data_IF_128959707931
#
_entry.id   IF_128959707931
#
_cell.length_a   1.000
_cell.length_b   1.000
_cell.length_c   1.000
_cell.angle_alpha   90.00
_cell.angle_beta   90.00
_cell.angle_gamma   90.00
#
_symmetry.space_group_name_H-M   'P 1'
#
loop_
_entity.id
_entity.type
_entity.pdbx_description
1 polymer ?
#
# COMPACT_ATOMS: atom_id res chain seq x y z
N UNK A 1 -38.29 -23.82 7.81
CA UNK A 1 -36.90 -23.17 7.48
C UNK A 1 -37.36 -22.01 8.09
N UNK A 2 -36.34 -21.56 9.23
CA UNK A 2 -36.64 -19.87 9.64
C UNK A 2 -34.86 -19.87 9.87
N UNK A 3 -34.14 -19.37 9.36
CA UNK A 3 -33.28 -18.87 9.49
C UNK A 3 -32.70 -17.56 10.67
N UNK A 4 -31.75 -17.97 11.59
CA UNK A 4 -30.97 -17.18 12.64
C UNK A 4 -30.43 -16.11 12.21
N UNK A 5 -31.10 -14.92 12.24
CA UNK A 5 -30.56 -13.08 12.15
C UNK A 5 -29.58 -13.26 12.47
N UNK A 6 -28.63 -12.45 12.00
CA UNK A 6 -27.49 -12.68 12.23
C UNK A 6 -26.97 -10.83 12.85
N UNK A 7 -27.01 -11.03 14.03
CA UNK A 7 -26.45 -9.90 14.98
C UNK A 7 -25.03 -9.28 14.66
N UNK A 8 -25.29 -7.84 13.55
CA UNK A 8 -23.97 -7.39 13.64
C UNK A 8 -23.08 -6.67 14.31
N UNK A 9 -22.29 -7.27 14.85
CA UNK A 9 -21.23 -6.84 15.86
C UNK A 9 -20.82 -5.42 15.24
N UNK A 10 -20.50 -3.81 15.99
CA UNK A 10 -20.23 -2.37 15.66
C UNK A 10 -18.58 -2.79 15.45
N UNK A 11 -17.88 -2.58 14.32
CA UNK A 11 -16.48 -2.25 13.88
C UNK A 11 -15.83 -2.04 15.43
N UNK A 12 -14.69 -2.50 15.93
CA UNK A 12 -13.94 -1.42 16.79
C UNK A 12 -13.77 -0.07 15.65
N UNK A 13 -13.84 0.65 16.28
CA UNK A 13 -12.95 2.08 15.77
C UNK A 13 -11.46 1.57 16.50
N UNK A 14 -10.73 2.50 15.24
CA UNK A 14 -9.63 2.50 15.11
C UNK A 14 -8.78 2.97 16.19
N UNK A 15 -9.23 3.56 16.91
CA UNK A 15 -9.29 4.92 18.19
C UNK A 15 -9.20 3.81 18.97
N UNK A 16 -9.77 2.78 18.99
CA UNK A 16 -9.96 1.93 20.32
C UNK A 16 -9.03 0.78 20.50
N UNK A 17 -8.70 0.43 19.01
CA UNK A 17 -7.83 -0.73 19.14
C UNK A 17 -5.97 0.27 19.15
N UNK A 18 -5.82 1.75 18.92
CA UNK A 18 -4.58 2.38 19.16
C UNK A 18 -4.85 1.97 20.40
N UNK A 19 -5.19 2.78 21.32
CA UNK A 19 -5.40 2.94 22.52
C UNK A 19 -5.14 1.38 23.56
N UNK A 20 -5.74 0.60 23.29
CA UNK A 20 -5.01 -0.70 23.62
C UNK A 20 -3.74 -0.74 23.33
N UNK A 21 -3.36 -0.83 22.40
CA UNK A 21 -1.99 -0.89 22.41
C UNK A 21 -1.09 0.16 22.83
N UNK A 22 -1.68 1.40 22.87
CA UNK A 22 -1.31 2.45 23.50
C UNK A 22 -0.53 2.12 25.28
N UNK A 23 -2.15 1.12 25.42
CA UNK A 23 -1.78 0.94 27.29
C UNK A 23 -0.95 -0.62 27.21
N UNK A 24 -1.30 -1.37 26.24
CA UNK A 24 -0.24 -2.70 26.08
C UNK A 24 1.45 -2.25 25.91
N UNK A 25 1.95 -1.10 25.54
CA UNK A 25 3.13 -0.62 25.66
C UNK A 25 3.76 0.63 26.10
N UNK A 26 2.59 0.96 27.63
CA UNK A 26 2.78 1.52 28.52
C UNK A 26 3.26 3.00 27.86
N UNK A 27 3.22 3.67 26.80
CA UNK A 27 2.93 4.59 25.90
C UNK A 27 1.90 6.43 26.45
N UNK A 28 1.33 5.81 27.42
CA UNK A 28 0.23 7.21 28.26
C UNK A 28 1.10 7.03 29.65
N UNK A 29 2.18 8.54 29.76
CA UNK A 29 2.45 8.71 31.06
C UNK A 29 2.03 10.53 30.47
N UNK A 30 1.62 11.28 31.40
CA UNK A 30 1.11 12.18 31.89
C UNK A 30 -0.69 12.46 32.56
N UNK A 31 -0.39 13.39 33.79
CA UNK A 31 -0.66 12.81 35.23
C UNK A 31 -2.47 13.02 35.03
N UNK A 32 -3.35 11.67 35.36
CA UNK A 32 -4.11 11.92 36.52
C UNK A 32 -4.31 10.78 36.87
N UNK A 33 -4.36 10.14 38.19
CA UNK A 33 -5.36 9.23 39.05
C UNK A 33 -4.62 7.96 38.49
N UNK A 34 -3.67 7.38 39.56
CA UNK A 34 -3.55 6.00 40.17
C UNK A 34 -4.25 4.71 39.92
N UNK A 35 -3.58 4.29 38.72
CA UNK A 35 -3.42 2.74 38.79
C UNK A 35 -3.08 1.45 37.83
N UNK A 36 -2.41 3.01 37.44
CA UNK A 36 -1.36 1.52 36.15
C UNK A 36 0.58 1.83 36.64
N UNK A 37 1.17 1.76 37.85
CA UNK A 37 2.07 1.79 38.04
C UNK A 37 2.72 0.23 38.13
N UNK A 38 1.70 -0.43 38.76
CA UNK A 38 2.40 -1.71 39.11
C UNK A 38 3.07 -2.32 38.12
N UNK A 39 3.06 -2.39 37.38
CA UNK A 39 3.62 -3.21 35.67
C UNK A 39 5.64 -2.71 35.81
N UNK A 40 5.96 -1.86 36.19
CA UNK A 40 7.32 -1.83 35.96
C UNK A 40 8.10 -1.13 37.38
N UNK A 41 7.27 -1.86 38.48
CA UNK A 41 8.23 -1.17 40.08
C UNK A 41 8.98 -2.87 40.54
N UNK A 42 10.07 -3.03 40.48
CA UNK A 42 10.74 -4.34 41.01
C UNK A 42 9.89 -4.46 42.32
N UNK A 43 9.53 -5.14 42.93
CA UNK A 43 8.84 -5.85 43.72
C UNK A 43 9.41 -5.12 44.64
N UNK A 44 9.32 -4.33 45.80
CA UNK A 44 9.63 -3.55 47.15
C UNK A 44 10.56 -4.91 47.41
N UNK A 45 12.03 -4.51 48.13
CA UNK A 45 12.99 -5.28 48.46
C UNK A 45 11.84 -5.96 49.94
N UNK A 46 12.52 -7.08 49.79
CA UNK A 46 11.18 -8.46 50.67
C UNK A 46 11.93 -7.93 52.31
N UNK A 47 11.05 -6.94 52.53
CA UNK A 47 11.10 -6.25 54.37
C UNK A 47 11.78 -8.08 54.63
N UNK A 48 13.03 -7.58 55.75
CA UNK A 48 13.20 -8.92 56.53
C UNK A 48 12.62 -9.60 57.30
N UNK A 49 11.91 -10.89 56.74
CA UNK A 49 10.91 -11.53 57.44
C UNK A 49 11.19 -11.85 58.87
N UNK A 50 12.67 -11.87 59.53
CA UNK A 50 12.97 -11.72 61.15
C UNK A 50 13.18 -10.47 61.49
N UNK A 51 12.56 -9.35 61.19
CA UNK A 51 12.78 -8.01 61.86
C UNK A 51 11.24 -7.89 62.09
N UNK A 52 9.90 -8.26 60.90
CA UNK A 52 8.84 -7.95 60.81
C UNK A 52 8.31 -9.36 61.95
N UNK A 53 8.56 -10.06 62.34
CA UNK A 53 8.43 -10.76 63.33
C UNK A 53 8.81 -10.61 64.61
N UNK A 54 10.69 -10.52 64.54
CA UNK A 54 10.46 -9.68 65.91
C UNK A 54 9.82 -8.47 66.32
N UNK A 55 9.61 -7.31 65.76
CA UNK A 55 8.29 -6.54 65.72
C UNK A 55 7.58 -6.72 66.46
N UNK A 56 6.45 -7.77 65.87
CA UNK A 56 5.14 -8.32 66.10
C UNK A 56 5.53 -8.50 67.45
N UNK A 57 6.52 -9.80 67.66
CA UNK A 57 6.35 -10.24 69.19
C UNK A 57 6.84 -9.14 69.91
N UNK A 58 7.27 -8.32 69.39
CA UNK A 58 6.67 -7.16 70.41
C UNK A 58 6.08 -6.29 70.85
N UNK A 59 5.30 -6.13 69.97
CA UNK A 59 4.11 -5.47 70.09
C UNK A 59 2.77 -6.11 70.26
N UNK A 60 2.96 -7.06 69.93
CA UNK A 60 1.48 -7.90 70.32
C UNK A 60 1.33 -8.67 71.27
N UNK A 61 -0.01 -8.92 72.04
CA UNK A 61 0.22 -9.98 73.08
C UNK A 61 -0.43 -11.50 72.15
N UNK A 62 -0.72 -12.38 72.58
CA UNK A 62 -0.20 -14.10 72.26
C UNK A 62 -1.68 -14.32 71.61
N UNK A 63 -2.75 -13.72 72.02
CA UNK A 63 -4.09 -13.30 71.44
C UNK A 63 -3.83 -12.75 69.52
N UNK A 64 -3.20 -11.50 69.60
CA UNK A 64 -3.17 -11.04 68.56
C UNK A 64 -2.04 -11.29 67.62
N UNK A 65 -0.78 -12.23 68.22
CA UNK A 65 -0.18 -13.49 67.28
C UNK A 65 -0.50 -14.73 66.54
N UNK A 66 -1.76 -15.01 67.50
CA UNK A 66 -2.55 -16.25 66.66
C UNK A 66 -3.54 -15.79 65.68
N UNK A 67 -4.06 -14.50 65.53
CA UNK A 67 -4.66 -14.39 64.78
C UNK A 67 -4.02 -13.48 63.47
N UNK A 68 -2.77 -13.11 63.77
CA UNK A 68 -1.84 -12.88 62.79
C UNK A 68 -1.20 -13.94 61.86
N UNK A 69 -0.99 -15.20 63.21
CA UNK A 69 -0.50 -16.60 62.66
C UNK A 69 -1.89 -17.05 61.24
N UNK A 70 -2.99 -17.08 61.75
CA UNK A 70 -3.78 -17.36 61.28
C UNK A 70 -4.72 -16.45 59.96
N UNK A 71 -4.34 -15.23 60.07
CA UNK A 71 -3.88 -14.46 58.23
C UNK A 71 -2.94 -14.69 57.42
N UNK A 72 -1.99 -14.41 57.91
CA UNK A 72 -0.89 -15.01 57.35
C UNK A 72 -0.88 -16.32 56.70
N UNK A 73 -1.30 -17.60 57.41
CA UNK A 73 -1.66 -18.87 56.76
C UNK A 73 -3.04 -18.58 55.51
N UNK A 74 -3.37 -17.36 55.20
CA UNK A 74 -4.66 -17.23 54.71
C UNK A 74 -3.87 -16.29 53.58
N UNK A 75 -3.22 -15.66 53.66
CA UNK A 75 -2.52 -15.11 52.94
C UNK A 75 -1.55 -16.02 51.94
N UNK A 76 -0.77 -16.54 52.39
CA UNK A 76 -0.22 -17.91 51.97
C UNK A 76 -0.66 -18.58 50.64
N UNK A 77 -2.07 -18.91 51.58
CA UNK A 77 -3.09 -20.02 50.30
C UNK A 77 -3.09 -19.52 49.49
N UNK A 78 -3.77 -18.14 49.24
CA UNK A 78 -4.20 -17.04 48.07
C UNK A 78 -2.98 -16.68 47.53
N UNK A 79 -2.11 -16.04 48.16
CA UNK A 79 -0.33 -16.08 47.13
C UNK A 79 -0.39 -17.56 46.57
N UNK A 80 -0.38 -18.78 46.90
CA UNK A 80 -0.41 -19.73 46.11
C UNK A 80 -1.01 -20.31 45.14
N UNK A 81 -2.73 -19.74 45.57
CA UNK A 81 -3.40 -19.90 44.40
C UNK A 81 -3.63 -19.31 43.04
N UNK A 82 -2.71 -17.18 43.66
CA UNK A 82 -2.74 -16.40 42.43
C UNK A 82 -1.20 -17.12 42.10
N UNK A 83 -0.45 -17.89 42.63
CA UNK A 83 0.83 -18.28 41.96
C UNK A 83 0.46 -19.35 40.79
N UNK A 84 -0.08 -20.74 41.64
CA UNK A 84 -1.01 -21.17 40.44
C UNK A 84 -1.84 -20.60 39.71
N UNK A 85 -2.29 -20.04 39.78
CA UNK A 85 -3.31 -19.05 38.70
C UNK A 85 -2.60 -18.39 37.46
N UNK A 86 -1.47 -17.60 37.48
CA UNK A 86 -0.51 -17.25 36.80
C UNK A 86 0.30 -18.39 36.09
N UNK A 87 0.71 -19.02 36.31
CA UNK A 87 1.77 -20.30 36.13
C UNK A 87 0.61 -21.16 34.66
N UNK A 88 -0.69 -21.15 35.09
CA UNK A 88 -1.71 -22.32 35.01
C UNK A 88 -1.97 -21.07 33.26
N UNK A 89 -1.87 -19.83 33.30
CA UNK A 89 -2.55 -18.83 32.62
C UNK A 89 -1.27 -18.77 31.51
N UNK A 90 0.12 -18.48 31.84
CA UNK A 90 1.12 -18.63 31.06
C UNK A 90 1.62 -19.90 30.26
N UNK A 91 1.33 -21.10 31.13
CA UNK A 91 1.52 -22.37 30.56
C UNK A 91 0.93 -22.45 29.26
N UNK A 92 -0.78 -22.23 29.93
CA UNK A 92 -1.81 -21.99 28.78
C UNK A 92 -1.26 -21.10 27.72
N UNK A 93 -1.25 -20.28 27.55
CA UNK A 93 -0.35 -19.07 26.64
C UNK A 93 0.61 -19.74 25.94
N UNK A 94 1.71 -20.37 26.34
CA UNK A 94 2.86 -20.55 25.72
C UNK A 94 2.17 -21.76 25.37
N UNK A 95 1.28 -23.12 25.00
CA UNK A 95 1.27 -24.40 24.77
C UNK A 95 0.47 -23.38 23.34
N UNK A 96 -0.52 -22.30 23.74
CA UNK A 96 -1.00 -21.87 22.32
C UNK A 96 -0.26 -21.19 21.92
N UNK A 97 0.89 -20.47 21.88
CA UNK A 97 1.89 -20.38 21.08
C UNK A 97 2.26 -21.01 20.19
N UNK A 98 2.85 -22.04 21.22
CA UNK A 98 3.07 -22.96 20.26
C UNK A 98 2.64 -23.90 19.34
N UNK A 99 1.42 -23.88 19.36
CA UNK A 99 0.06 -24.39 18.29
C UNK A 99 0.23 -23.93 17.28
N UNK A 100 0.05 -22.22 17.40
CA UNK A 100 0.07 -21.55 16.66
C UNK A 100 1.18 -21.61 15.33
N UNK A 101 2.70 -21.81 16.03
CA UNK A 101 4.21 -21.88 15.37
C UNK A 101 3.76 -23.01 14.73
N UNK A 102 3.16 -24.37 15.46
CA UNK A 102 3.21 -25.40 14.45
C UNK A 102 2.00 -25.43 13.14
N UNK A 103 1.12 -25.06 13.54
CA UNK A 103 0.11 -24.48 12.26
C UNK A 103 0.64 -23.57 11.26
N UNK A 104 1.40 -22.21 11.47
CA UNK A 104 2.13 -21.50 10.43
C UNK A 104 3.45 -22.21 10.01
N UNK A 105 4.08 -23.36 10.68
CA UNK A 105 4.90 -24.06 10.22
C UNK A 105 4.61 -25.16 9.04
N UNK A 106 3.46 -25.68 9.14
CA UNK A 106 2.37 -26.52 8.55
C UNK A 106 1.99 -25.94 7.05
N UNK A 107 1.82 -24.28 7.33
CA UNK A 107 0.73 -23.89 6.24
C UNK A 107 2.33 -23.27 5.53
N UNK A 108 3.78 -23.12 5.97
CA UNK A 108 4.77 -22.73 5.21
C UNK A 108 5.42 -23.83 4.35
N UNK A 109 5.31 -25.36 5.03
CA UNK A 109 5.48 -26.53 4.15
C UNK A 109 4.40 -27.07 3.01
N UNK A 110 3.37 -26.62 3.32
CA UNK A 110 2.34 -26.59 2.57
C UNK A 110 2.10 -25.96 1.01
N UNK A 111 3.13 -24.17 1.50
CA UNK A 111 3.23 -23.34 0.40
C UNK A 111 4.56 -24.01 -0.66
N UNK A 112 5.52 -24.90 -0.35
CA UNK A 112 6.79 -25.16 -0.81
C UNK A 112 6.51 -25.93 -2.33
N UNK A 113 5.68 -27.20 -2.52
CA UNK A 113 5.37 -27.28 -2.99
C UNK A 113 4.38 -26.56 -4.19
N UNK A 114 3.77 -25.94 -4.14
CA UNK A 114 2.97 -24.77 -4.67
C UNK A 114 3.92 -23.94 -5.51
N UNK A 115 4.88 -23.72 -4.42
CA UNK A 115 6.10 -22.85 -5.22
C UNK A 115 6.81 -23.82 -6.28
N UNK A 116 6.99 -24.78 -5.95
CA UNK A 116 7.78 -25.79 -6.86
C UNK A 116 6.97 -26.02 -8.32
N UNK A 117 5.67 -25.87 -8.01
CA UNK A 117 4.88 -26.18 -9.35
C UNK A 117 4.90 -24.92 -10.09
N UNK A 118 5.15 -23.71 -9.31
CA UNK A 118 4.96 -22.46 -10.38
C UNK A 118 6.31 -22.57 -10.82
N UNK A 119 7.36 -22.89 -10.45
CA UNK A 119 9.04 -22.52 -10.55
C UNK A 119 8.92 -23.36 -11.89
N UNK A 120 8.32 -24.83 -11.88
CA UNK A 120 8.35 -25.64 -13.05
C UNK A 120 6.78 -25.15 -14.33
N UNK A 121 6.01 -24.38 -14.03
CA UNK A 121 5.36 -23.61 -14.75
C UNK A 121 6.57 -22.46 -15.77
N UNK A 122 7.19 -22.03 -14.79
CA UNK A 122 7.94 -20.89 -15.87
C UNK A 122 9.00 -21.29 -16.45
N UNK A 123 9.85 -22.43 -15.64
CA UNK A 123 10.58 -23.23 -16.71
C UNK A 123 9.58 -23.79 -17.99
N UNK A 124 8.78 -24.45 -18.21
CA UNK A 124 7.73 -24.76 -19.20
C UNK A 124 7.53 -23.61 -20.11
N UNK A 125 7.38 -22.71 -19.51
CA UNK A 125 6.83 -21.51 -20.25
C UNK A 125 8.10 -21.27 -20.61
N UNK A 126 9.59 -20.56 -20.19
CA UNK A 126 10.78 -20.16 -20.82
C UNK A 126 11.16 -21.15 -21.74
N UNK A 127 11.04 -22.46 -21.59
CA UNK A 127 11.14 -23.30 -22.37
C UNK A 127 10.24 -23.39 -23.77
N UNK A 128 9.33 -22.98 -23.78
CA UNK A 128 8.37 -23.12 -24.92
C UNK A 128 8.31 -21.45 -25.18
N UNK A 129 8.84 -20.24 -24.63
CA UNK A 129 9.59 -19.18 -25.38
C UNK A 129 10.77 -19.29 -26.13
N UNK A 130 11.75 -20.27 -25.60
CA UNK A 130 12.76 -20.77 -26.51
C UNK A 130 12.44 -21.61 -27.78
N UNK A 131 11.81 -22.43 -27.84
CA UNK A 131 11.18 -22.74 -28.68
C UNK A 131 10.56 -22.05 -29.79
N UNK A 132 9.65 -21.23 -29.87
CA UNK A 132 8.72 -20.24 -30.09
C UNK A 132 10.20 -19.46 -30.79
N UNK A 133 10.67 -18.71 -30.29
CA UNK A 133 12.18 -18.15 -30.81
C UNK A 133 13.16 -19.10 -31.92
N UNK A 134 13.09 -20.09 -31.60
CA UNK A 134 13.80 -21.15 -32.53
C UNK A 134 13.36 -21.29 -33.68
N UNK A 135 11.52 -21.36 -33.87
CA UNK A 135 11.06 -22.00 -34.55
C UNK A 135 10.67 -21.05 -35.84
N UNK A 136 10.59 -19.50 -34.95
CA UNK A 136 10.88 -18.14 -35.95
C UNK A 136 11.67 -17.41 -36.14
N UNK A 137 13.00 -18.35 -35.51
CA UNK A 137 14.32 -17.84 -36.33
C UNK A 137 15.02 -18.70 -37.69
N UNK A 138 13.77 -18.96 -38.43
CA UNK A 138 14.10 -19.40 -39.75
C UNK A 138 13.89 -17.71 -40.79
N UNK A 139 12.97 -16.59 -39.65
CA UNK A 139 12.82 -15.52 -40.58
C UNK A 139 13.27 -13.91 -40.26
N UNK A 140 14.60 -14.71 -39.28
CA UNK A 140 15.14 -12.91 -38.90
C UNK A 140 16.99 -13.73 -39.27
N UNK A 141 17.46 -12.78 -39.86
CA UNK A 141 18.96 -13.08 -40.08
C UNK A 141 19.42 -12.34 -38.53
N UNK A 142 19.94 -13.45 -37.69
CA UNK A 142 21.48 -12.81 -36.71
C UNK A 142 21.97 -11.67 -37.15
N UNK A 143 22.06 -10.41 -36.10
CA UNK A 143 23.12 -9.84 -36.32
C UNK A 143 24.33 -10.29 -36.35
N UNK A 144 25.78 -10.37 -36.51
CA UNK A 144 26.43 -10.71 -36.57
C UNK A 144 27.27 -10.45 -35.42
N UNK A 145 28.03 -10.96 -34.19
CA UNK A 145 28.94 -11.31 -33.02
C UNK A 145 29.89 -9.86 -33.66
N UNK A 146 29.47 -8.92 -32.90
CA UNK A 146 30.38 -7.78 -33.12
C UNK A 146 31.83 -8.36 -32.67
N UNK A 147 32.82 -8.66 -33.48
CA UNK A 147 33.93 -8.76 -33.00
C UNK A 147 34.74 -7.58 -33.57
N UNK A 148 34.80 -7.15 -32.44
CA UNK A 148 35.52 -5.67 -32.16
C UNK A 148 37.11 -5.45 -32.99
N UNK A 149 37.53 -5.91 -34.02
CA UNK A 149 38.94 -5.14 -34.43
C UNK A 149 39.03 -4.39 -35.97
N UNK A 150 39.18 -3.21 -35.55
CA UNK A 150 40.06 -2.54 -36.19
C UNK A 150 40.49 -2.77 -37.67
N UNK A 151 39.92 -2.03 -38.75
CA UNK A 151 41.04 -0.75 -39.83
C UNK A 151 40.29 -0.47 -40.53
N UNK A 152 40.18 1.21 -40.42
CA UNK A 152 40.45 2.05 -41.95
C UNK A 152 39.80 1.55 -43.14
N UNK A 153 39.26 2.87 -43.36
CA UNK A 153 39.26 3.58 -44.97
C UNK A 153 38.35 2.89 -45.78
N UNK A 154 37.28 3.57 -45.57
CA UNK A 154 36.53 4.80 -47.10
C UNK A 154 35.51 4.97 -47.32
N UNK A 155 35.29 6.48 -47.66
CA UNK A 155 34.67 7.58 -48.12
C UNK A 155 33.55 6.97 -49.03
N UNK A 156 32.15 6.57 -48.87
CA UNK A 156 30.97 7.01 -49.53
C UNK A 156 29.83 7.17 -48.94
N UNK A 157 29.05 8.51 -48.87
CA UNK A 157 27.99 8.72 -48.45
C UNK A 157 26.45 8.08 -49.27
N UNK A 158 25.95 7.33 -48.60
CA UNK A 158 24.66 6.80 -49.13
C UNK A 158 23.75 7.33 -47.90
N UNK A 159 22.73 7.94 -48.12
CA UNK A 159 21.49 8.26 -47.75
C UNK A 159 20.78 7.20 -46.62
N UNK A 160 21.07 8.41 -45.46
CA UNK A 160 20.32 8.07 -44.22
C UNK A 160 18.80 7.54 -44.09
N UNK A 161 18.32 6.35 -44.28
CA UNK A 161 17.30 6.00 -43.68
C UNK A 161 17.51 5.62 -42.53
N UNK A 162 16.93 6.69 -41.87
CA UNK A 162 17.13 6.48 -40.56
C UNK A 162 15.76 5.58 -39.92
N UNK A 163 16.76 4.33 -39.34
CA UNK A 163 15.68 3.17 -38.61
C UNK A 163 15.13 4.21 -37.71
N UNK A 164 13.64 3.51 -37.93
CA UNK A 164 12.15 3.93 -37.03
C UNK A 164 12.80 3.53 -36.05
N UNK A 165 12.81 4.55 -35.11
CA UNK A 165 13.31 3.55 -33.52
C UNK A 165 11.43 4.13 -32.61
N UNK A 166 10.86 2.67 -32.30
CA UNK A 166 9.61 2.16 -32.42
C UNK A 166 9.35 3.04 -31.11
N UNK A 167 10.60 3.18 -30.03
CA UNK A 167 9.90 3.52 -28.74
C UNK A 167 10.50 5.37 -28.67
N UNK A 168 10.90 5.83 -29.72
CA UNK A 168 10.86 7.36 -29.68
C UNK A 168 9.86 8.35 -30.64
N UNK A 169 9.40 7.38 -32.06
CA UNK A 169 8.12 7.54 -32.71
C UNK A 169 7.30 7.38 -32.71
N UNK A 170 6.84 5.85 -32.54
CA UNK A 170 5.08 4.91 -31.33
C UNK A 170 4.74 5.82 -30.53
N UNK A 171 5.47 5.30 -29.54
CA UNK A 171 5.38 5.59 -27.70
C UNK A 171 4.86 6.78 -27.84
N UNK A 172 4.88 8.27 -28.00
CA UNK A 172 4.52 9.63 -27.77
C UNK A 172 3.10 9.28 -28.50
N UNK A 173 2.40 8.79 -29.63
CA UNK A 173 1.35 8.81 -30.20
C UNK A 173 0.21 7.72 -29.74
N UNK A 174 0.69 6.40 -29.47
CA UNK A 174 -0.18 5.49 -28.52
C UNK A 174 -0.54 6.17 -26.89
N UNK A 175 0.60 6.94 -26.36
CA UNK A 175 0.40 7.52 -25.13
C UNK A 175 -0.30 8.66 -24.95
N UNK A 176 -0.61 9.27 -26.34
CA UNK A 176 -1.56 10.41 -26.70
C UNK A 176 -2.76 10.80 -26.04
N UNK A 177 -3.56 9.74 -26.00
CA UNK A 177 -4.97 10.06 -25.41
C UNK A 177 -4.77 10.22 -23.49
N UNK A 178 -3.82 9.92 -23.32
CA UNK A 178 -3.29 9.64 -21.59
C UNK A 178 -2.99 10.98 -21.24
N UNK A 179 -1.46 11.55 -21.79
CA UNK A 179 -1.23 12.58 -22.33
C UNK A 179 -1.97 13.76 -22.43
N UNK A 180 -2.54 14.00 -23.16
CA UNK A 180 -4.19 14.96 -23.14
C UNK A 180 -4.73 14.89 -22.10
N UNK A 181 -5.17 14.08 -21.42
CA UNK A 181 -6.10 13.61 -19.74
C UNK A 181 -5.39 14.53 -18.51
N UNK A 182 -4.40 14.22 -18.53
CA UNK A 182 -3.41 14.43 -17.73
C UNK A 182 -2.49 16.08 -17.47
N UNK A 183 -2.26 16.57 -18.89
CA UNK A 183 -2.51 18.38 -19.16
C UNK A 183 -3.69 18.96 -19.05
N UNK A 184 -5.16 18.39 -18.90
CA UNK A 184 -6.05 19.41 -19.06
C UNK A 184 -6.39 18.87 -17.54
N UNK A 185 -5.63 17.55 -16.33
CA UNK A 185 -6.06 17.49 -14.81
C UNK A 185 -5.13 18.72 -14.41
N UNK A 186 -3.74 18.53 -14.68
CA UNK A 186 -2.94 19.25 -13.46
C UNK A 186 -3.40 20.69 -14.45
N UNK A 187 -3.88 21.27 -15.10
CA UNK A 187 -4.57 22.65 -15.48
C UNK A 187 -5.58 22.67 -14.69
N UNK A 188 -5.97 22.15 -14.22
CA UNK A 188 -7.69 22.12 -13.41
C UNK A 188 -7.02 23.20 -12.26
N UNK A 189 -5.99 22.13 -11.56
CA UNK A 189 -5.51 22.81 -9.93
C UNK A 189 -4.85 23.56 -9.98
N UNK A 190 -3.92 24.55 -10.65
CA UNK A 190 -2.91 25.75 -10.52
C UNK A 190 -3.74 26.79 -10.91
N UNK A 191 -5.08 26.48 -10.74
CA UNK A 191 -6.00 27.97 -11.53
C UNK A 191 -7.06 28.71 -10.08
N UNK A 192 -6.10 28.97 -9.40
CA UNK A 192 -6.83 30.00 -8.28
C UNK A 192 -6.97 31.38 -8.31
N UNK A 193 -7.71 31.67 -9.65
CA UNK A 193 -7.95 33.00 -10.17
C UNK A 193 -7.99 32.97 -11.59
N UNK A 194 -9.64 33.00 -11.90
CA UNK A 194 -10.59 33.75 -13.44
C UNK A 194 -9.83 33.10 -14.62
N UNK A 195 -8.24 32.99 -15.05
CA UNK A 195 -7.26 33.63 -16.21
C UNK A 195 -6.68 32.02 -16.52
N UNK A 196 -6.58 30.99 -15.78
CA UNK A 196 -5.24 30.23 -15.76
C UNK A 196 -6.17 28.67 -15.96
N UNK A 197 -7.67 28.43 -16.36
CA UNK A 197 -8.12 27.39 -16.56
C UNK A 197 -7.89 27.23 -18.06
N UNK A 198 -7.59 28.47 -19.29
CA UNK A 198 -7.53 28.00 -20.56
C UNK A 198 -5.97 27.31 -20.98
N UNK A 199 -5.47 27.55 -19.71
CA UNK A 199 -4.24 27.36 -20.21
C UNK A 199 -3.83 25.56 -20.19
N UNK A 200 -4.38 24.99 -19.49
CA UNK A 200 -4.31 23.49 -19.70
C UNK A 200 -4.83 23.23 -21.10
N UNK A 201 -5.72 23.50 -21.47
CA UNK A 201 -6.88 23.07 -23.18
C UNK A 201 -5.79 23.91 -23.97
N UNK A 202 -5.60 24.82 -23.86
CA UNK A 202 -4.70 25.15 -24.96
C UNK A 202 -3.35 24.85 -25.16
N UNK A 203 -2.41 23.95 -23.76
CA UNK A 203 -1.41 23.14 -23.53
C UNK A 203 -2.10 22.16 -24.96
N UNK A 204 -2.70 21.34 -24.36
CA UNK A 204 -3.08 20.03 -24.80
C UNK A 204 -3.43 20.37 -26.30
N UNK A 205 -4.11 21.30 -26.66
CA UNK A 205 -4.68 21.39 -28.47
C UNK A 205 -3.52 21.42 -29.67
N UNK A 206 -2.27 22.32 -28.06
CA UNK A 206 -1.00 22.58 -29.18
C UNK A 206 -0.58 21.09 -29.55
N UNK A 207 0.08 19.91 -28.32
CA UNK A 207 0.49 18.53 -28.41
C UNK A 207 -0.47 17.88 -29.29
N UNK A 208 -1.63 18.20 -29.30
CA UNK A 208 -3.11 17.26 -30.37
C UNK A 208 -2.62 17.80 -31.79
N UNK A 209 -1.99 19.24 -32.02
CA UNK A 209 -1.86 19.63 -33.46
C UNK A 209 -0.47 19.26 -33.60
N UNK A 210 0.15 18.70 -33.04
CA UNK A 210 1.80 18.01 -33.64
C UNK A 210 1.54 16.91 -34.13
N UNK A 211 0.38 16.17 -33.51
CA UNK A 211 0.61 13.94 -33.66
C UNK A 211 -0.60 13.97 -34.69
N UNK A 212 -1.57 15.08 -34.75
CA UNK A 212 -2.81 15.19 -35.81
C UNK A 212 -2.14 14.89 -37.01
N UNK A 213 -0.91 15.57 -38.08
CA UNK A 213 -0.60 15.20 -38.83
C UNK A 213 -0.14 14.19 -39.42
N UNK A 214 0.36 13.33 -38.00
CA UNK A 214 1.37 12.07 -38.04
C UNK A 214 0.00 11.12 -38.28
N UNK A 215 -1.40 10.91 -37.35
CA UNK A 215 -2.43 10.49 -37.48
C UNK A 215 -2.79 10.24 -38.46
N UNK A 216 -3.23 11.58 -39.19
CA UNK A 216 -4.20 11.44 -40.49
C UNK A 216 -3.06 10.88 -41.76
N UNK A 217 -1.97 11.22 -42.15
CA UNK A 217 -1.08 10.54 -42.16
C UNK A 217 -1.28 8.47 -42.26
N UNK A 218 -1.63 8.19 -41.67
CA UNK A 218 -1.28 6.76 -40.51
C UNK A 218 -2.67 6.25 -41.15
N UNK A 219 -4.23 7.50 -41.18
CA UNK A 219 -5.45 6.69 -41.24
C UNK A 219 -5.34 6.86 -42.92
N UNK A 220 -4.83 7.71 -43.66
CA UNK A 220 -4.52 7.47 -45.09
C UNK A 220 -4.01 6.79 -45.78
N UNK A 221 -3.36 5.59 -44.42
CA UNK A 221 -2.48 4.35 -45.12
C UNK A 221 -3.37 3.12 -44.47
N UNK A 222 -4.25 3.19 -43.58
CA UNK A 222 -5.06 2.28 -43.38
C UNK A 222 -4.72 1.72 -42.31
N UNK A 223 -3.57 2.16 -41.34
CA UNK A 223 -3.04 1.41 -40.35
C UNK A 223 -4.27 1.28 -39.26
N UNK A 224 -4.50 -0.40 -38.81
CA UNK A 224 -5.74 -0.14 -37.73
C UNK A 224 -5.47 0.35 -36.66
N UNK A 225 -6.75 0.58 -36.05
CA UNK A 225 -6.51 1.51 -34.54
C UNK A 225 -6.18 2.93 -34.73
N UNK A 226 -5.44 3.49 -35.34
CA UNK A 226 -5.09 4.98 -35.47
C UNK A 226 -6.41 5.64 -35.67
N UNK A 227 -7.36 5.83 -36.36
CA UNK A 227 -8.66 5.87 -36.19
C UNK A 227 -9.50 6.07 -34.73
N UNK A 228 -9.02 5.14 -34.22
CA UNK A 228 -9.41 5.12 -33.15
C UNK A 228 -9.15 6.01 -31.77
N UNK A 229 -7.63 5.99 -31.85
CA UNK A 229 -7.06 7.13 -30.92
C UNK A 229 -7.33 8.20 -31.49
N UNK A 230 -7.20 8.63 -32.74
CA UNK A 230 -7.57 9.74 -33.36
C UNK A 230 -8.99 10.71 -32.86
N UNK A 231 -9.81 9.64 -32.88
CA UNK A 231 -11.33 9.87 -32.06
C UNK A 231 -11.34 9.85 -31.07
N UNK A 232 -10.41 9.31 -29.87
CA UNK A 232 -10.72 9.24 -28.55
C UNK A 232 -10.34 10.44 -27.86
N UNK A 233 -8.64 11.13 -28.67
CA UNK A 233 -8.54 12.56 -28.44
C UNK A 233 -9.19 13.65 -28.73
N UNK A 234 -9.88 13.58 -30.21
CA UNK A 234 -11.01 14.64 -30.38
C UNK A 234 -12.37 14.51 -29.65
N UNK A 235 -12.67 13.36 -28.70
CA UNK A 235 -13.61 13.52 -27.89
C UNK A 235 -13.27 13.74 -26.44
N UNK A 236 -11.82 13.70 -26.09
CA UNK A 236 -11.53 14.30 -24.99
C UNK A 236 -11.31 15.72 -25.00
N UNK A 237 -10.61 16.25 -26.30
CA UNK A 237 -10.79 17.81 -26.76
C UNK A 237 -11.91 18.20 -26.35
N UNK A 238 -13.18 17.95 -27.09
CA UNK A 238 -14.68 18.47 -27.02
C UNK A 238 -15.07 18.44 -25.68
N UNK A 239 -14.99 17.52 -24.61
CA UNK A 239 -15.92 17.70 -23.88
C UNK A 239 -14.98 18.55 -22.57
N UNK A 240 -13.67 18.82 -23.19
CA UNK A 240 -13.50 19.78 -22.39
C UNK A 240 -13.15 20.88 -22.82
N UNK A 241 -13.43 21.37 -23.91
CA UNK A 241 -14.42 23.17 -24.79
C UNK A 241 -15.69 22.98 -24.08
N UNK A 242 -16.60 21.83 -24.33
CA UNK A 242 -17.80 22.25 -23.96
C UNK A 242 -17.61 22.76 -21.89
N UNK A 243 -17.11 21.75 -21.93
CA UNK A 243 -17.02 21.84 -20.02
C UNK A 243 -16.39 23.61 -20.01
N UNK A 244 -15.37 23.96 -20.74
CA UNK A 244 -15.09 25.52 -20.18
C UNK A 244 -16.02 26.31 -20.98
N UNK A 245 -16.74 26.09 -21.92
CA UNK A 245 -18.00 26.76 -22.44
C UNK A 245 -19.01 26.97 -21.19
N UNK A 246 -19.40 26.00 -20.95
CA UNK A 246 -20.12 25.94 -19.62
C UNK A 246 -19.88 27.08 -18.61
N UNK A 247 -18.41 26.89 -18.39
CA UNK A 247 -17.89 27.39 -16.95
C UNK A 247 -17.99 29.18 -17.10
N UNK A 248 -17.99 29.34 -18.81
CA UNK A 248 -17.44 30.93 -18.70
C UNK A 248 -19.47 31.03 -19.16
N UNK A 249 -20.08 30.63 -19.69
CA UNK A 249 -21.94 31.26 -19.79
C UNK A 249 -22.39 31.26 -18.30
N UNK A 250 -21.86 30.47 -16.85
CA UNK A 250 -22.37 30.80 -15.92
C UNK A 250 -21.74 31.73 -15.19
N UNK A 251 -20.50 31.59 -15.43
CA UNK A 251 -20.01 33.11 -14.74
C UNK A 251 -20.28 34.06 -15.69
N UNK A 252 -20.96 34.57 -16.75
CA UNK A 252 -21.39 35.88 -17.67
C UNK A 252 -22.69 35.97 -17.49
N UNK A 253 -23.61 34.81 -16.91
CA UNK A 253 -24.97 34.80 -16.09
C UNK A 253 -24.94 35.38 -15.06
N UNK A 254 -23.65 35.19 -13.97
CA UNK A 254 -23.71 35.76 -12.80
C UNK A 254 -23.17 36.95 -12.96
N UNK A 255 -22.07 37.25 -13.65
CA UNK A 255 -21.65 38.68 -13.74
C UNK A 255 -22.90 39.79 -14.27
N UNK A 256 -23.88 39.40 -15.13
CA UNK A 256 -25.03 40.42 -15.74
C UNK A 256 -25.99 40.30 -14.32
N UNK A 257 -26.27 39.35 -13.43
CA UNK A 257 -27.04 39.47 -12.67
C UNK A 257 -26.54 40.22 -11.15
N UNK A 258 -24.93 40.79 -11.26
CA UNK A 258 -25.21 41.39 -10.74
C UNK A 258 -24.65 43.25 -10.98
N UNK A 259 -25.34 43.45 -12.11
CA UNK A 259 -25.14 44.45 -12.72
C UNK A 259 -26.74 45.07 -13.43
N UNK A 260 -27.60 44.96 -12.42
CA UNK A 260 -29.40 45.20 -12.59
C UNK A 260 -29.42 45.60 -10.89
N UNK A 261 -28.54 46.22 -10.22
CA UNK A 261 -28.88 46.59 -8.75
C UNK A 261 -28.18 48.01 -8.83
#
# INVERSE_FOLDING_TARGET
MSAPSATLAPAPSSRAERDRLRDYYGLASAPSSSSATAASRPPPPIDDPAQKYRDLVKRENISGLLKAQSDLLTEIRELDGDRQSLVYNHHTDLVSASETISKMKSHAESLSPTLATLASSFDNMSRLEAQLRSALLPIYPQPPPSSNNSNANSQQGTSHVEALDVQRDLVPIVTLPMRLRDLIALGEDQGGGGTGSNSGLAAAEALWGRHEAVLSSWIAQGVPGAEGVASECRAVLREQREKTRRRVSVGAGAAASNRCI
#
